data_IF_134535939620
#
_entry.id   IF_134535939620
#
_cell.length_a   1.000
_cell.length_b   1.000
_cell.length_c   1.000
_cell.angle_alpha   90.00
_cell.angle_beta   90.00
_cell.angle_gamma   90.00
#
_symmetry.space_group_name_H-M   'P 1'
#
loop_
_entity.id
_entity.type
_entity.pdbx_description
1 polymer ?
#
# COMPACT_ATOMS: atom_id res chain seq x y z
N UNK A 1 11.71 -2.53 17.37
CA UNK A 1 11.42 -1.64 18.35
C UNK A 1 9.98 -2.07 18.92
N UNK A 2 8.62 -1.86 17.87
CA UNK A 2 7.24 -2.65 17.96
C UNK A 2 7.08 -4.01 18.68
N UNK A 3 8.11 -4.68 18.90
CA UNK A 3 8.19 -5.87 19.95
C UNK A 3 7.98 -5.64 21.22
N UNK A 4 9.14 -4.75 21.11
CA UNK A 4 9.43 -4.46 22.60
C UNK A 4 8.12 -3.12 23.38
N UNK A 5 7.65 -2.87 22.83
CA UNK A 5 6.05 -2.01 23.14
C UNK A 5 5.27 -3.03 23.57
N UNK A 6 5.21 -3.65 22.57
CA UNK A 6 3.96 -5.10 22.92
C UNK A 6 4.65 -6.18 24.19
N UNK A 7 5.73 -6.71 24.23
CA UNK A 7 6.41 -6.98 25.28
C UNK A 7 6.46 -6.10 26.89
N UNK A 8 7.05 -5.41 26.51
CA UNK A 8 7.19 -3.93 27.92
C UNK A 8 5.21 -4.03 28.61
N UNK A 9 4.56 -3.88 27.55
CA UNK A 9 2.82 -3.51 27.92
C UNK A 9 1.85 -4.99 29.04
N UNK A 10 2.87 -5.87 28.18
CA UNK A 10 2.17 -7.34 28.58
C UNK A 10 2.86 -7.48 29.66
N UNK A 11 4.49 -7.12 30.30
CA UNK A 11 5.18 -7.14 31.14
C UNK A 11 4.47 -6.74 32.47
N UNK A 12 3.96 -5.26 32.06
CA UNK A 12 3.59 -4.66 32.71
C UNK A 12 2.06 -5.02 33.53
N UNK A 13 0.99 -5.68 32.62
CA UNK A 13 0.02 -6.15 32.87
C UNK A 13 0.57 -7.66 34.00
N UNK A 14 1.10 -7.94 33.84
CA UNK A 14 2.05 -9.10 34.37
C UNK A 14 2.54 -8.85 35.91
N UNK A 15 3.13 -7.65 36.40
CA UNK A 15 3.10 -7.01 37.33
C UNK A 15 2.29 -6.76 38.32
N UNK A 16 1.10 -5.75 37.68
CA UNK A 16 -0.02 -5.62 38.17
C UNK A 16 -1.01 -6.68 38.96
N UNK A 17 -0.94 -7.72 37.70
CA UNK A 17 -1.82 -9.02 38.03
C UNK A 17 -1.13 -9.42 39.46
N UNK A 18 0.35 -10.17 39.33
CA UNK A 18 0.98 -11.18 39.67
C UNK A 18 1.31 -10.86 41.15
N UNK A 19 2.19 -9.26 41.17
CA UNK A 19 2.89 -9.30 42.27
C UNK A 19 1.93 -7.49 43.02
N UNK A 20 1.23 -7.15 42.24
CA UNK A 20 0.34 -6.25 42.92
C UNK A 20 -1.15 -6.54 43.47
N UNK A 21 -1.46 -8.13 43.39
CA UNK A 21 -2.80 -8.40 43.12
C UNK A 21 -3.90 -7.65 42.49
N UNK A 22 -3.56 -6.58 42.02
CA UNK A 22 -4.51 -5.16 41.06
C UNK A 22 -5.06 -5.57 39.64
N UNK A 23 -5.96 -5.23 39.54
CA UNK A 23 -6.25 -4.88 38.00
C UNK A 23 -5.48 -4.20 37.31
N UNK A 24 -5.19 -4.69 36.26
CA UNK A 24 -4.21 -3.60 35.51
C UNK A 24 -5.41 -2.07 35.47
N UNK A 25 -4.12 -0.81 35.29
CA UNK A 25 -5.22 -0.02 35.60
C UNK A 25 -5.78 0.70 34.24
N UNK A 26 -6.11 -0.06 33.45
CA UNK A 26 -6.61 0.05 32.05
C UNK A 26 -8.11 -1.35 31.84
N UNK A 27 -8.74 0.04 31.83
CA UNK A 27 -9.74 -0.95 31.74
C UNK A 27 -10.23 -1.99 30.33
N UNK A 28 -10.87 -3.31 30.90
CA UNK A 28 -11.11 -4.18 30.21
C UNK A 28 -11.43 -4.26 28.45
N UNK A 29 -11.80 -3.07 28.50
CA UNK A 29 -12.90 -2.66 26.76
C UNK A 29 -11.59 -2.23 26.01
N UNK A 30 -10.46 -1.57 26.77
CA UNK A 30 -9.14 -1.33 26.27
C UNK A 30 -8.36 -2.33 25.29
N UNK A 31 -8.28 -3.16 25.88
CA UNK A 31 -7.65 -4.35 25.70
C UNK A 31 -8.12 -5.18 24.51
N UNK A 32 -7.23 -6.27 23.90
CA UNK A 32 -7.72 -6.97 22.82
C UNK A 32 -8.71 -8.06 23.42
N UNK A 33 -9.86 -8.14 22.65
CA UNK A 33 -10.94 -9.01 23.12
C UNK A 33 -11.02 -10.32 21.93
N UNK A 34 -10.47 -11.26 21.86
CA UNK A 34 -10.38 -12.62 21.17
C UNK A 34 -11.70 -13.58 21.72
N UNK A 35 -12.43 -13.81 20.81
CA UNK A 35 -13.72 -14.56 21.11
C UNK A 35 -12.92 -16.23 21.69
N UNK A 36 -13.68 -16.80 22.32
CA UNK A 36 -13.35 -17.92 23.27
C UNK A 36 -13.64 -19.10 22.01
N UNK A 37 -14.80 -18.87 21.21
CA UNK A 37 -14.79 -20.03 20.45
C UNK A 37 -14.55 -19.75 19.19
N UNK A 38 -12.86 -19.56 18.98
CA UNK A 38 -12.50 -18.70 17.26
C UNK A 38 -13.21 -19.79 16.21
N UNK A 39 -13.43 -21.24 16.43
CA UNK A 39 -13.62 -22.02 15.18
C UNK A 39 -14.68 -22.20 15.09
N UNK A 40 -15.78 -21.86 16.14
CA UNK A 40 -17.71 -21.54 15.98
C UNK A 40 -18.19 -20.63 15.59
N UNK A 41 -17.60 -19.48 16.09
CA UNK A 41 -18.02 -18.17 15.81
C UNK A 41 -17.65 -17.11 14.91
N UNK A 42 -17.23 -17.85 13.77
CA UNK A 42 -17.16 -17.38 12.31
C UNK A 42 -17.75 -16.50 11.85
N UNK A 43 -17.84 -15.84 11.26
CA UNK A 43 -19.29 -15.05 10.65
C UNK A 43 -19.37 -15.24 9.35
N UNK A 44 -20.65 -15.40 9.18
CA UNK A 44 -21.17 -16.14 7.82
C UNK A 44 -21.52 -15.11 7.25
N UNK A 45 -21.32 -15.04 5.39
CA UNK A 45 -21.34 -13.91 4.93
C UNK A 45 -22.97 -14.13 4.37
N UNK A 46 -23.63 -12.91 5.03
CA UNK A 46 -24.83 -12.60 4.81
C UNK A 46 -25.07 -12.13 2.92
N UNK A 47 -26.37 -12.75 1.87
CA UNK A 47 -26.23 -12.12 0.77
C UNK A 47 -27.56 -11.38 0.47
N UNK A 48 -28.53 -11.17 1.75
CA UNK A 48 -30.12 -10.79 1.25
C UNK A 48 -29.71 -9.18 0.48
N UNK A 49 -28.66 -8.93 1.23
CA UNK A 49 -28.55 -7.38 0.22
C UNK A 49 -27.37 -7.32 -0.61
N UNK A 50 -27.10 -7.89 -0.63
CA UNK A 50 -25.67 -8.08 -2.41
C UNK A 50 -26.12 -7.24 -3.13
N UNK A 51 -27.78 -6.87 -3.65
CA UNK A 51 -27.68 -6.12 -4.70
C UNK A 51 -28.20 -5.30 -4.44
N UNK A 52 -27.85 -4.60 -2.92
CA UNK A 52 -28.80 -3.26 -2.80
C UNK A 52 -27.18 -2.24 -3.35
N UNK A 53 -27.59 -0.92 -4.02
CA UNK A 53 -27.10 -0.10 -4.53
C UNK A 53 -25.77 0.53 -3.91
N UNK A 54 -26.43 1.03 -2.31
CA UNK A 54 -25.40 1.08 -1.67
C UNK A 54 -24.38 0.13 -1.12
N UNK A 55 -24.62 -0.99 -1.46
CA UNK A 55 -23.96 -2.19 -0.79
C UNK A 55 -22.69 -2.40 -1.99
N UNK A 56 -23.21 -2.87 -3.34
CA UNK A 56 -22.55 -2.00 -4.30
C UNK A 56 -21.43 -1.14 -4.33
N UNK A 57 -22.00 0.47 -4.26
CA UNK A 57 -21.19 1.07 -3.86
C UNK A 57 -19.57 1.13 -3.23
N UNK A 58 -20.10 0.32 -1.75
CA UNK A 58 -18.87 0.66 -0.68
C UNK A 58 -18.07 -0.87 -1.40
N UNK A 59 -18.81 -1.63 -1.63
CA UNK A 59 -17.95 -2.77 -2.51
C UNK A 59 -16.78 -2.30 -3.58
N UNK A 60 -17.52 -1.59 -4.57
CA UNK A 60 -16.85 -0.48 -5.44
C UNK A 60 -15.59 0.62 -5.01
N UNK A 61 -16.19 1.18 -3.87
CA UNK A 61 -15.03 1.94 -3.16
C UNK A 61 -13.89 1.06 -2.61
N UNK A 62 -13.81 0.08 -1.46
CA UNK A 62 -13.29 -1.11 -0.99
C UNK A 62 -11.91 -2.11 -1.90
N UNK A 63 -13.06 -1.92 -3.42
CA UNK A 63 -12.21 -2.57 -4.42
C UNK A 63 -10.95 -1.58 -5.11
N UNK A 64 -11.30 -0.21 -5.18
CA UNK A 64 -10.97 0.74 -6.02
C UNK A 64 -9.41 1.05 -4.77
N UNK A 65 -9.29 1.00 -3.76
CA UNK A 65 -8.70 1.25 -2.68
C UNK A 65 -7.68 0.40 -2.68
N UNK A 66 -8.26 -1.02 -2.73
CA UNK A 66 -7.48 -2.13 -2.58
C UNK A 66 -6.46 -2.07 -3.64
N UNK A 67 -6.79 -2.12 -4.59
CA UNK A 67 -6.51 -2.21 -6.09
C UNK A 67 -5.13 -1.18 -6.22
N UNK A 68 -5.15 0.33 -5.69
CA UNK A 68 -4.60 1.32 -6.12
C UNK A 68 -3.34 0.85 -4.72
N UNK A 69 -4.08 0.71 -3.25
CA UNK A 69 -2.84 -0.13 -2.73
C UNK A 69 -2.10 -0.87 -2.59
N UNK A 70 -2.56 -1.44 -3.40
CA UNK A 70 -1.28 -3.07 -3.42
C UNK A 70 -0.61 -2.87 -5.17
N UNK A 71 -0.97 -1.99 -6.18
CA UNK A 71 -0.23 -1.55 -7.03
C UNK A 71 0.68 -0.39 -6.66
N UNK A 72 0.48 0.26 -5.49
CA UNK A 72 1.76 1.33 -5.09
C UNK A 72 2.58 0.41 -4.21
N UNK A 73 2.42 -0.49 -3.24
CA UNK A 73 2.85 -1.35 -2.38
C UNK A 73 3.72 -1.89 -2.99
N UNK A 74 3.14 -2.69 -4.53
CA UNK A 74 4.09 -4.06 -5.31
C UNK A 74 5.00 -3.18 -5.67
N UNK A 75 4.71 -2.14 -6.25
CA UNK A 75 5.65 -1.00 -7.69
C UNK A 75 6.55 -0.99 -6.00
N UNK A 76 6.55 -0.04 -4.95
CA UNK A 76 7.92 0.06 -3.75
C UNK A 76 8.22 -1.23 -3.48
N UNK A 77 7.86 -1.78 -2.97
CA UNK A 77 8.50 -3.71 -2.56
C UNK A 77 9.59 -4.24 -3.94
N UNK A 78 9.18 -3.98 -5.29
CA UNK A 78 9.74 -4.53 -6.22
C UNK A 78 11.33 -3.16 -6.36
N UNK A 79 11.18 -2.27 -5.79
CA UNK A 79 12.63 -1.37 -5.52
C UNK A 79 13.49 -2.03 -4.56
N UNK A 80 12.86 -2.54 -3.06
CA UNK A 80 13.29 -3.04 -2.01
C UNK A 80 14.01 -4.26 -2.26
N UNK A 81 13.57 -5.14 -3.25
CA UNK A 81 14.31 -6.35 -3.96
C UNK A 81 15.54 -6.45 -4.03
N UNK A 82 16.36 -6.95 -3.32
CA UNK A 82 17.95 -6.89 -3.45
C UNK A 82 18.39 -7.37 -4.88
N UNK A 83 17.29 -8.58 -5.36
CA UNK A 83 17.55 -9.27 -6.64
C UNK A 83 17.02 -8.05 -7.86
N UNK A 84 16.75 -7.38 -7.74
CA UNK A 84 15.93 -6.56 -8.56
C UNK A 84 14.93 -7.14 -9.43
N UNK A 85 14.06 -8.11 -9.12
CA UNK A 85 13.09 -8.88 -9.88
C UNK A 85 11.82 -8.10 -10.10
N UNK A 86 11.33 -7.88 -11.04
CA UNK A 86 9.81 -7.36 -11.10
C UNK A 86 8.74 -8.11 -11.09
N UNK A 87 7.92 -7.91 -10.13
CA UNK A 87 6.24 -8.30 -10.15
C UNK A 87 5.67 -8.53 -11.22
N UNK A 88 4.93 -9.33 -11.78
CA UNK A 88 3.73 -9.69 -12.63
C UNK A 88 2.69 -8.71 -12.12
N UNK A 89 2.06 -7.34 -12.18
CA UNK A 89 1.20 -7.01 -11.13
C UNK A 89 -0.08 -7.76 -11.62
N UNK A 90 -0.29 -7.97 -13.08
CA UNK A 90 -1.60 -8.42 -12.99
C UNK A 90 -1.83 -10.16 -12.49
N UNK A 91 -0.46 -10.90 -12.45
CA UNK A 91 -0.59 -12.41 -11.81
C UNK A 91 -1.30 -11.78 -9.92
N UNK A 92 -0.36 -10.68 -9.61
CA UNK A 92 -0.95 -10.46 -8.10
C UNK A 92 -2.26 -10.00 -7.85
N UNK A 93 -2.21 -9.18 -8.52
CA UNK A 93 -3.80 -8.49 -8.48
C UNK A 93 -4.77 -9.82 -8.90
N UNK A 94 -4.78 -10.86 -9.69
CA UNK A 94 -5.66 -11.46 -9.45
C UNK A 94 -5.29 -12.99 -7.99
N UNK A 95 -4.19 -12.96 -7.66
CA UNK A 95 -3.92 -13.63 -6.48
C UNK A 95 -4.85 -13.01 -4.98
N UNK A 96 -4.43 -11.69 -5.44
CA UNK A 96 -5.28 -10.89 -4.12
C UNK A 96 -6.86 -10.81 -4.55
N UNK A 97 -7.43 -10.70 -5.62
CA UNK A 97 -8.50 -11.27 -5.65
C UNK A 97 -8.94 -12.10 -4.95
N UNK A 98 -8.25 -13.42 -5.64
CA UNK A 98 -8.40 -14.88 -5.34
C UNK A 98 -8.60 -14.55 -3.61
N UNK A 99 -7.34 -14.40 -3.13
CA UNK A 99 -7.11 -14.25 -1.65
C UNK A 99 -8.30 -13.70 -0.74
N UNK A 100 -8.93 -12.73 -1.33
CA UNK A 100 -10.01 -11.73 -0.76
C UNK A 100 -11.28 -12.42 -0.21
N UNK A 101 -11.49 -13.11 -1.47
CA UNK A 101 -12.53 -13.89 -1.79
C UNK A 101 -12.58 -15.03 -0.55
N UNK A 102 -11.86 -15.74 -0.86
CA UNK A 102 -11.62 -17.11 0.56
C UNK A 102 -11.35 -16.32 1.68
N UNK A 103 -11.22 -15.17 2.16
CA UNK A 103 -10.88 -14.43 2.97
C UNK A 103 -12.19 -14.12 3.66
N UNK A 104 -12.89 -13.29 2.67
CA UNK A 104 -14.81 -12.87 2.91
C UNK A 104 -15.12 -13.81 2.97
N UNK A 105 -15.35 -15.65 2.46
CA UNK A 105 -16.24 -16.69 2.87
C UNK A 105 -15.71 -17.19 4.02
N UNK A 106 -14.55 -16.40 4.83
CA UNK A 106 -13.86 -16.80 6.18
C UNK A 106 -14.25 -15.64 6.88
N UNK A 107 -14.77 -14.63 6.67
CA UNK A 107 -15.43 -13.69 7.68
C UNK A 107 -14.19 -12.56 8.06
N UNK A 108 -13.06 -12.55 7.20
CA UNK A 108 -12.18 -12.18 7.19
C UNK A 108 -12.27 -10.97 6.43
N UNK A 109 -11.18 -9.92 6.26
CA UNK A 109 -10.86 -8.83 5.99
C UNK A 109 -10.47 -8.88 4.37
N UNK A 110 -10.44 -7.87 3.44
CA UNK A 110 -10.08 -8.01 1.86
C UNK A 110 -8.17 -7.98 2.01
N UNK A 111 -7.64 -8.62 1.47
CA UNK A 111 -6.52 -8.69 1.42
C UNK A 111 -5.67 -8.05 0.27
N UNK A 112 -4.96 -7.27 0.71
CA UNK A 112 -3.88 -6.02 0.60
C UNK A 112 -2.46 -6.31 0.37
N UNK A 113 -1.72 -5.90 -0.39
CA UNK A 113 0.22 -5.78 -0.12
C UNK A 113 0.22 -4.67 0.53
N UNK A 114 1.30 -5.04 1.93
CA UNK A 114 2.02 -4.05 2.52
C UNK A 114 3.00 -4.37 2.25
N UNK A 115 3.23 -2.74 2.44
CA UNK A 115 4.69 -2.70 2.24
C UNK A 115 5.57 -2.51 3.21
N UNK A 116 5.13 -1.98 4.55
CA UNK A 116 5.79 -2.52 5.73
C UNK A 116 6.42 -4.04 6.17
N UNK A 117 5.36 -4.83 6.07
CA UNK A 117 5.34 -6.22 5.94
C UNK A 117 6.41 -6.69 5.19
N UNK A 118 6.00 -6.56 3.60
CA UNK A 118 7.21 -6.38 2.85
C UNK A 118 8.70 -6.14 3.64
N UNK A 119 8.90 -5.01 3.61
CA UNK A 119 9.99 -4.61 3.49
C UNK A 119 10.87 -5.61 4.72
N UNK A 120 10.43 -5.49 5.73
CA UNK A 120 10.99 -6.36 7.05
C UNK A 120 11.30 -7.72 6.59
N UNK A 121 10.50 -8.50 5.89
CA UNK A 121 10.57 -9.67 5.16
C UNK A 121 12.41 -9.75 4.09
N UNK A 122 11.87 -8.60 3.56
CA UNK A 122 13.39 -8.42 2.67
C UNK A 122 14.39 -8.15 3.44
N UNK A 123 14.33 -7.02 4.37
CA UNK A 123 15.34 -6.84 4.82
C UNK A 123 16.07 -8.17 6.09
N UNK A 124 15.09 -8.87 6.12
CA UNK A 124 15.65 -10.11 7.06
C UNK A 124 16.26 -11.39 6.05
N UNK A 125 16.86 -11.32 4.71
CA UNK A 125 16.76 -11.98 3.84
C UNK A 125 15.75 -12.75 3.64
N UNK A 126 14.43 -12.41 3.21
CA UNK A 126 13.79 -13.79 2.44
C UNK A 126 13.95 -13.68 1.10
N UNK A 127 14.04 -14.63 0.47
CA UNK A 127 14.69 -14.65 -1.49
C UNK A 127 13.37 -15.31 -1.79
N UNK A 128 12.58 -16.06 -1.04
CA UNK A 128 11.38 -17.06 -1.88
C UNK A 128 10.02 -16.68 -0.79
N UNK A 129 8.75 -17.55 -1.30
CA UNK A 129 7.60 -17.33 -0.80
C UNK A 129 6.90 -18.07 0.58
N UNK A 130 8.15 -19.50 0.55
CA UNK A 130 7.85 -19.90 2.31
C UNK A 130 7.92 -18.77 3.19
N UNK A 131 8.57 -17.25 3.48
CA UNK A 131 8.10 -16.73 4.60
C UNK A 131 7.37 -16.29 4.93
N UNK A 132 6.50 -16.09 3.33
CA UNK A 132 4.81 -15.55 3.90
C UNK A 132 4.27 -16.73 4.08
N UNK A 133 4.40 -18.10 3.88
CA UNK A 133 3.67 -18.94 4.93
C UNK A 133 3.89 -19.45 6.14
N UNK A 134 5.16 -19.23 6.04
CA UNK A 134 5.71 -19.85 7.48
C UNK A 134 5.34 -18.68 8.34
N UNK A 135 5.25 -17.33 8.10
CA UNK A 135 4.25 -16.15 8.63
C UNK A 135 3.30 -16.39 9.02
N UNK A 136 2.23 -16.57 8.20
CA UNK A 136 1.20 -16.95 8.40
C UNK A 136 0.72 -18.65 8.95
N UNK A 137 1.23 -19.50 9.18
CA UNK A 137 1.72 -20.16 10.38
C UNK A 137 1.75 -20.37 11.38
N UNK A 138 2.67 -19.42 11.85
CA UNK A 138 3.06 -18.84 12.74
C UNK A 138 2.34 -17.91 13.63
N UNK A 139 1.62 -17.40 13.05
CA UNK A 139 0.27 -16.51 13.75
C UNK A 139 -0.80 -17.33 13.94
N UNK A 140 -1.75 -18.12 13.10
CA UNK A 140 -1.97 -19.22 13.38
C UNK A 140 -1.71 -20.04 15.30
N UNK A 141 -0.30 -20.38 14.82
CA UNK A 141 -0.06 -20.74 16.49
C UNK A 141 -0.26 -20.16 17.21
N UNK A 142 0.22 -18.76 17.28
CA UNK A 142 0.48 -17.87 18.37
C UNK A 142 -1.10 -17.42 18.81
N UNK A 143 -1.97 -17.36 17.98
CA UNK A 143 -3.38 -17.27 18.54
C UNK A 143 -3.50 -18.21 19.11
N UNK A 144 -3.66 -19.51 19.05
CA UNK A 144 -4.34 -20.86 19.31
C UNK A 144 -3.23 -20.60 20.30
N UNK A 145 -2.16 -20.67 20.44
CA UNK A 145 -1.53 -21.20 22.03
C UNK A 145 -1.10 -19.85 22.97
N UNK A 146 -1.12 -18.78 22.57
CA UNK A 146 -0.76 -17.52 23.30
C UNK A 146 -1.87 -16.50 23.57
N UNK A 147 -3.38 -17.13 23.04
CA UNK A 147 -4.50 -16.30 23.19
C UNK A 147 -4.88 -15.43 24.54
N UNK A 148 -4.75 -16.04 25.37
CA UNK A 148 -4.47 -15.23 27.04
C UNK A 148 -3.66 -14.18 26.30
N UNK A 149 -2.36 -13.94 26.56
CA UNK A 149 -1.10 -13.53 26.85
C UNK A 149 -1.27 -12.35 25.56
N UNK A 150 -2.45 -12.50 24.24
CA UNK A 150 -2.88 -11.37 23.55
C UNK A 150 -3.74 -10.95 23.96
N UNK A 151 -4.93 -11.19 24.89
CA UNK A 151 -5.77 -10.50 25.57
C UNK A 151 -5.30 -9.39 26.63
N UNK A 152 -4.41 -9.40 27.14
CA UNK A 152 -3.31 -8.95 27.82
C UNK A 152 -2.64 -8.05 27.13
N UNK A 153 -2.73 -7.17 25.78
CA UNK A 153 -2.48 -6.63 24.60
C UNK A 153 -3.18 -5.37 24.74
N UNK A 154 -2.62 -4.31 25.62
CA UNK A 154 -3.96 -2.66 25.51
C UNK A 154 -4.03 -2.18 24.25
N UNK A 155 -4.92 -2.04 23.67
CA UNK A 155 -5.22 -1.07 22.29
C UNK A 155 -3.93 0.09 22.34
N UNK A 156 -4.34 0.65 23.88
CA UNK A 156 -2.92 1.80 23.68
C UNK A 156 -2.17 1.71 22.82
N UNK A 157 -1.24 0.88 23.79
CA UNK A 157 0.26 0.12 23.30
C UNK A 157 0.30 -0.39 21.50
N UNK A 158 -1.14 -0.82 20.66
CA UNK A 158 -1.29 -0.92 19.24
C UNK A 158 -1.23 0.49 18.45
N UNK A 159 -2.02 1.50 19.35
CA UNK A 159 -1.85 2.62 18.71
C UNK A 159 -0.62 3.60 19.01
N UNK A 160 -0.36 3.33 20.14
CA UNK A 160 1.15 3.69 20.20
C UNK A 160 2.12 3.44 18.78
N UNK A 161 1.94 2.31 18.90
CA UNK A 161 2.82 1.86 17.44
C UNK A 161 2.60 2.45 15.68
N UNK A 162 1.55 2.27 15.99
CA UNK A 162 1.08 2.93 14.61
C UNK A 162 0.94 4.91 14.37
N UNK A 163 0.92 5.29 15.26
CA UNK A 163 0.95 6.51 15.91
C UNK A 163 2.77 6.82 15.15
N UNK A 164 3.50 6.08 15.69
CA UNK A 164 5.14 6.16 15.63
C UNK A 164 5.13 5.54 14.23
N UNK A 165 4.41 5.10 13.39
CA UNK A 165 4.79 4.97 12.03
C UNK A 165 4.38 5.25 11.30
N UNK A 166 3.07 6.00 11.63
CA UNK A 166 2.98 7.34 11.22
C UNK A 166 3.84 8.26 10.79
N UNK A 167 4.45 8.71 12.31
CA UNK A 167 5.44 9.67 12.16
C UNK A 167 6.59 9.41 11.41
N UNK A 168 6.87 7.98 11.06
CA UNK A 168 7.80 7.34 10.20
C UNK A 168 7.77 7.72 9.31
N UNK A 169 6.56 7.45 8.46
CA UNK A 169 6.27 7.49 7.16
C UNK A 169 5.74 9.15 6.48
N UNK A 170 5.31 9.90 7.61
CA UNK A 170 5.20 11.39 7.31
C UNK A 170 6.80 12.22 8.02
N UNK A 171 7.69 11.88 7.45
CA UNK A 171 9.29 12.27 8.55
C UNK A 171 9.40 13.61 7.33
N UNK A 172 9.70 14.59 7.89
CA UNK A 172 10.26 15.80 7.41
C UNK A 172 11.28 15.75 6.33
N UNK A 173 11.70 14.84 5.87
CA UNK A 173 12.63 14.25 4.61
C UNK A 173 11.64 14.16 3.47
N UNK A 174 10.22 13.57 3.82
CA UNK A 174 9.60 12.88 2.82
C UNK A 174 9.57 14.28 2.06
N UNK A 175 8.90 15.36 2.86
CA UNK A 175 8.63 16.40 2.29
C UNK A 175 9.67 17.22 1.92
N UNK A 176 10.86 17.03 2.03
CA UNK A 176 11.90 18.00 1.57
C UNK A 176 12.47 17.37 0.22
N UNK A 177 12.27 16.04 0.18
CA UNK A 177 12.61 15.69 -0.88
C UNK A 177 11.26 15.62 -2.20
N UNK A 178 10.15 16.18 -1.60
CA UNK A 178 9.50 16.39 -2.60
C UNK A 178 9.16 17.76 -3.40
N UNK A 179 9.40 18.47 -2.07
CA UNK A 179 9.78 19.82 -2.55
C UNK A 179 11.10 19.96 -3.28
N UNK A 180 12.35 19.55 -3.03
CA UNK A 180 13.41 19.60 -4.09
C UNK A 180 12.72 19.07 -5.67
N UNK A 181 12.00 18.17 -5.35
CA UNK A 181 11.46 17.67 -7.13
C UNK A 181 10.70 18.99 -7.62
N UNK A 182 10.10 19.77 -6.94
CA UNK A 182 9.48 20.83 -7.83
C UNK A 182 8.33 21.50 -6.78
N UNK A 183 7.97 22.86 -6.86
CA UNK A 183 7.37 23.28 -5.56
C UNK A 183 5.53 23.07 -6.36
N UNK A 184 5.57 22.70 -7.19
CA UNK A 184 3.91 22.11 -7.94
C UNK A 184 3.96 20.84 -7.57
N UNK A 185 4.81 20.13 -7.20
CA UNK A 185 4.59 18.79 -6.60
C UNK A 185 4.28 18.59 -5.16
N UNK A 186 5.18 19.64 -4.86
CA UNK A 186 5.02 19.66 -3.14
C UNK A 186 3.27 20.08 -3.07
N UNK A 187 3.10 21.19 -3.81
CA UNK A 187 1.46 21.85 -3.64
C UNK A 187 0.78 20.80 -3.59
N UNK A 188 0.58 19.99 -5.01
CA UNK A 188 -0.39 18.82 -5.26
C UNK A 188 -0.12 17.51 -4.29
N UNK A 189 1.07 17.29 -3.81
CA UNK A 189 1.06 16.58 -2.38
C UNK A 189 0.38 16.84 -1.03
N UNK A 190 0.90 18.37 -0.65
CA UNK A 190 -0.24 18.81 0.25
C UNK A 190 -1.53 18.70 0.12
N UNK A 191 -2.08 19.35 -0.87
CA UNK A 191 -3.37 19.29 -1.20
C UNK A 191 -4.21 18.01 -1.18
N UNK A 192 -3.52 17.00 -1.64
CA UNK A 192 -3.79 15.53 -2.00
C UNK A 192 -3.96 14.95 -0.29
N UNK A 193 -2.84 15.61 0.47
CA UNK A 193 -2.58 15.06 1.82
C UNK A 193 -4.27 15.11 2.69
N UNK A 194 -4.20 17.10 2.49
CA UNK A 194 -4.97 17.75 3.49
C UNK A 194 -6.28 16.93 2.93
N UNK A 195 -6.85 16.83 2.26
CA UNK A 195 -8.25 16.41 1.09
C UNK A 195 -8.46 14.81 1.64
N UNK A 196 -7.16 14.28 1.70
CA UNK A 196 -7.44 12.99 2.86
C UNK A 196 -7.82 12.71 3.77
N UNK A 197 -7.14 13.61 4.99
CA UNK A 197 -7.11 13.69 5.99
C UNK A 197 -8.37 13.99 6.63
N UNK A 198 -9.01 15.44 5.96
CA UNK A 198 -10.26 15.77 6.44
C UNK A 198 -11.71 14.82 5.52
N UNK A 199 -11.51 14.05 4.79
CA UNK A 199 -12.58 13.49 4.15
C UNK A 199 -12.20 11.64 3.96
N UNK A 200 -11.63 11.26 2.99
CA UNK A 200 -11.38 9.83 2.70
C UNK A 200 -10.15 9.05 1.33
N UNK A 201 -9.43 8.90 1.68
CA UNK A 201 -8.96 8.21 0.55
C UNK A 201 -9.06 8.71 -0.58
N UNK A 202 -10.30 7.98 -1.25
CA UNK A 202 -10.83 8.32 -2.32
C UNK A 202 -11.08 9.71 -2.93
N UNK A 203 -11.51 10.30 -2.12
CA UNK A 203 -11.50 11.58 -2.13
C UNK A 203 -10.23 12.07 -2.19
N UNK A 204 -9.30 12.07 -1.63
CA UNK A 204 -8.40 12.63 -1.45
C UNK A 204 -7.25 12.66 -3.18
N UNK A 205 -7.52 10.76 -3.71
CA UNK A 205 -6.91 11.04 -4.30
C UNK A 205 -7.67 11.02 -6.02
N UNK A 206 -9.39 11.34 -5.56
CA UNK A 206 -9.53 12.61 -6.74
C UNK A 206 -9.01 14.16 -6.82
N UNK A 207 -9.12 14.56 -5.95
CA UNK A 207 -8.63 15.80 -5.76
C UNK A 207 -7.25 16.25 -6.35
N UNK A 208 -6.48 15.41 -5.77
CA UNK A 208 -4.93 15.05 -6.23
C UNK A 208 -4.96 15.06 -7.69
N UNK A 209 -5.83 14.29 -8.18
CA UNK A 209 -5.52 14.08 -10.04
C UNK A 209 -6.12 15.83 -10.85
N UNK A 210 -7.34 16.02 -10.33
CA UNK A 210 -7.68 17.09 -10.80
C UNK A 210 -6.35 18.19 -10.47
N UNK A 211 -5.98 18.20 -9.37
CA UNK A 211 -4.98 19.33 -9.13
C UNK A 211 -3.70 19.43 -10.06
N UNK A 212 -3.04 18.11 -10.04
CA UNK A 212 -2.36 17.48 -11.11
C UNK A 212 -2.64 18.17 -12.38
N UNK A 213 -3.83 17.95 -12.96
CA UNK A 213 -4.56 18.36 -14.11
C UNK A 213 -4.55 19.73 -14.47
N UNK A 214 -4.77 20.37 -13.41
CA UNK A 214 -4.96 21.49 -13.19
C UNK A 214 -3.77 22.74 -13.15
N UNK A 215 -2.36 22.04 -12.79
CA UNK A 215 -1.50 22.42 -12.18
C UNK A 215 -0.82 22.58 -13.74
N UNK A 216 -0.93 20.77 -14.78
CA UNK A 216 -0.32 21.15 -15.58
C UNK A 216 -1.01 22.03 -16.60
N UNK A 217 -2.21 22.06 -16.62
CA UNK A 217 -3.03 23.29 -17.61
C UNK A 217 -2.52 24.89 -17.06
N UNK A 218 -2.62 25.03 -16.62
CA UNK A 218 -1.72 26.50 -16.23
C UNK A 218 -0.48 27.09 -16.36
N UNK A 219 0.36 25.74 -16.16
CA UNK A 219 2.02 26.05 -16.95
C UNK A 219 2.09 25.90 -18.03
N UNK A 220 1.43 25.08 -18.47
CA UNK A 220 1.38 25.42 -20.07
C UNK A 220 0.33 26.02 -21.17
N UNK A 221 0.55 27.13 -21.61
CA UNK A 221 -0.34 27.88 -22.15
C UNK A 221 -1.01 27.26 -22.93
N UNK A 222 -1.39 26.08 -23.89
CA UNK A 222 -1.88 25.72 -24.48
C UNK A 222 -2.53 24.18 -24.56
N UNK A 223 -3.88 24.70 -23.95
CA UNK A 223 -4.71 23.51 -23.65
C UNK A 223 -4.98 22.68 -24.73
N UNK A 224 -4.78 22.61 -26.10
CA UNK A 224 -5.44 22.33 -27.07
C UNK A 224 -3.85 20.99 -27.40
N UNK A 225 -2.81 21.32 -27.17
CA UNK A 225 -1.88 20.60 -26.92
C UNK A 225 -1.65 19.49 -26.00
N UNK A 226 -1.85 19.56 -24.87
CA UNK A 226 -2.25 19.38 -23.48
C UNK A 226 -2.96 18.33 -23.72
N UNK A 227 -4.23 18.73 -24.07
CA UNK A 227 -5.27 17.06 -24.39
C UNK A 227 -5.18 15.98 -25.34
N UNK A 228 -4.43 16.44 -26.26
CA UNK A 228 -4.00 16.09 -27.80
C UNK A 228 -2.55 15.14 -27.18
N UNK A 229 -1.91 15.60 -26.10
CA UNK A 229 -0.91 14.59 -26.04
C UNK A 229 -0.83 13.87 -24.96
N UNK A 230 -2.27 14.14 -24.10
CA UNK A 230 -2.13 13.06 -22.80
C UNK A 230 -2.20 11.65 -23.19
N UNK A 231 -2.86 11.72 -24.68
CA UNK A 231 -3.22 10.20 -25.08
C UNK A 231 -2.52 10.01 -26.00
N UNK A 232 -1.50 10.39 -26.77
CA UNK A 232 -0.85 10.26 -27.54
C UNK A 232 1.06 10.99 -27.27
N UNK A 233 1.57 10.42 -26.56
CA UNK A 233 2.85 10.60 -26.71
C UNK A 233 3.64 10.64 -28.08
N UNK A 234 4.23 11.71 -28.37
CA UNK A 234 5.42 11.51 -29.30
C UNK A 234 6.44 11.36 -28.75
N UNK A 235 6.91 9.81 -29.24
CA UNK A 235 7.89 8.84 -28.70
C UNK A 235 8.46 8.60 -29.84
N UNK A 236 9.74 9.44 -30.81
CA UNK A 236 10.85 9.35 -31.70
C UNK A 236 11.40 8.09 -31.64
N UNK A 237 11.52 7.28 -31.94
CA UNK A 237 12.63 6.28 -31.94
C UNK A 237 13.06 5.89 -33.10
N UNK A 238 14.59 5.86 -33.31
CA UNK A 238 15.39 5.50 -34.42
C UNK A 238 16.46 4.82 -33.86
N UNK A 239 17.03 3.80 -35.09
CA UNK A 239 18.29 3.29 -34.72
C UNK A 239 19.45 3.81 -35.60
N UNK A 240 20.07 4.07 -34.96
CA UNK A 240 21.60 4.28 -35.89
C UNK A 240 22.42 3.54 -36.46
N UNK A 241 22.07 3.60 -37.94
CA UNK A 241 23.02 2.39 -39.02
C UNK A 241 24.41 2.25 -38.67
N UNK A 242 25.43 3.13 -38.03
CA UNK A 242 26.46 2.95 -37.74
C UNK A 242 26.79 2.90 -36.34
N UNK A 243 26.11 3.00 -35.78
CA UNK A 243 26.90 3.16 -33.94
C UNK A 243 25.76 1.63 -33.61
N UNK A 244 24.27 1.12 -33.88
CA UNK A 244 23.61 0.18 -33.80
C UNK A 244 22.88 0.83 -32.22
N UNK A 245 23.13 1.76 -31.99
CA UNK A 245 22.28 2.57 -30.62
C UNK A 245 20.85 3.08 -31.45
N UNK A 246 19.88 2.96 -29.71
CA UNK A 246 18.80 3.54 -30.24
C UNK A 246 18.30 4.81 -29.60
N UNK A 247 18.13 5.67 -30.18
CA UNK A 247 17.69 7.39 -29.91
C UNK A 247 15.90 7.06 -29.06
N UNK A 248 15.90 7.51 -28.34
CA UNK A 248 14.62 7.40 -27.83
C UNK A 248 14.35 9.04 -27.52
N UNK A 249 14.07 9.79 -28.29
CA UNK A 249 13.28 10.96 -28.24
C UNK A 249 11.54 11.15 -27.67
N UNK A 250 11.56 11.69 -26.54
CA UNK A 250 10.28 12.13 -25.60
C UNK A 250 10.26 13.54 -26.44
N UNK A 251 9.21 13.83 -27.34
CA UNK A 251 8.56 15.39 -27.48
C UNK A 251 7.58 15.65 -26.75
N UNK A 252 7.88 16.64 -26.13
CA UNK A 252 6.64 17.36 -25.07
C UNK A 252 6.39 16.23 -24.08
N UNK A 253 5.15 16.41 -23.39
CA UNK A 253 5.01 16.25 -22.31
C UNK A 253 4.69 14.59 -22.01
N UNK A 254 5.42 13.96 -20.74
CA UNK A 254 5.52 12.57 -20.54
C UNK A 254 4.77 12.76 -19.28
N UNK A 255 3.33 12.15 -18.96
CA UNK A 255 2.57 12.05 -17.70
C UNK A 255 2.32 10.49 -17.71
N UNK A 256 1.57 10.08 -16.85
CA UNK A 256 1.34 8.56 -15.62
C UNK A 256 0.04 8.17 -17.19
N UNK A 257 -0.31 8.85 -17.72
CA UNK A 257 -1.46 8.06 -18.61
C UNK A 257 -0.91 7.76 -20.28
N UNK A 258 0.31 8.44 -20.53
CA UNK A 258 1.19 8.02 -21.72
C UNK A 258 2.40 7.20 -21.30
N UNK A 259 2.94 7.44 -20.53
CA UNK A 259 4.32 6.16 -19.67
C UNK A 259 3.64 4.84 -20.37
N UNK A 260 2.61 4.50 -20.43
CA UNK A 260 2.54 2.83 -20.66
C UNK A 260 2.99 2.60 -22.10
N UNK A 261 2.89 3.65 -22.82
CA UNK A 261 3.12 3.74 -24.55
C UNK A 261 5.02 3.98 -25.04
N UNK A 262 5.24 4.73 -24.10
CA UNK A 262 6.49 4.75 -23.95
C UNK A 262 7.47 3.76 -23.16
N UNK A 263 6.97 2.91 -22.34
CA UNK A 263 7.75 2.03 -21.42
C UNK A 263 7.01 0.29 -23.09
N UNK A 264 5.71 0.77 -23.81
CA UNK A 264 5.83 -0.48 -24.75
C UNK A 264 6.93 0.10 -25.94
N UNK A 265 7.41 1.01 -25.83
CA UNK A 265 8.46 1.21 -27.39
C UNK A 265 9.58 1.01 -26.73
N UNK A 266 9.93 0.88 -25.22
CA UNK A 266 11.21 1.07 -24.98
C UNK A 266 11.42 -0.86 -24.79
N UNK A 267 10.40 -1.28 -24.39
CA UNK A 267 10.34 -2.57 -23.79
C UNK A 267 10.48 -3.27 -25.86
N UNK A 268 10.24 -3.00 -26.33
CA UNK A 268 10.76 -3.45 -28.40
C UNK A 268 12.46 -3.17 -28.33
N UNK A 269 12.86 -2.50 -27.53
CA UNK A 269 14.50 -2.53 -27.39
C UNK A 269 15.52 -3.59 -27.19
N UNK A 270 16.11 -4.41 -28.27
CA UNK A 270 16.62 -5.45 -27.63
C UNK A 270 17.79 -5.62 -26.50
N UNK A 271 17.50 -6.29 -25.72
CA UNK A 271 18.03 -6.27 -24.34
C UNK A 271 19.83 -6.01 -24.20
N UNK A 272 20.27 -6.54 -25.38
CA UNK A 272 22.07 -6.56 -25.52
C UNK A 272 22.13 -5.40 -26.02
N UNK A 273 21.13 -4.16 -26.48
CA UNK A 273 21.51 -3.23 -27.07
C UNK A 273 21.44 -1.87 -25.90
N UNK A 274 21.91 -0.77 -26.49
CA UNK A 274 21.98 0.27 -25.45
C UNK A 274 21.01 1.35 -25.94
N UNK A 275 20.22 1.91 -25.57
CA UNK A 275 19.26 3.04 -25.51
C UNK A 275 19.90 4.24 -24.66
N UNK A 276 19.81 5.50 -25.75
CA UNK A 276 20.35 6.71 -25.58
C UNK A 276 19.08 8.11 -25.54
#
# INVERSE_FOLDING_TARGET
>A
APMWVVVASVGIGYYYSLVLNQAPPISKDLMISIPSNLLTDFPRPEFDKSFDLKFLGVVFSITLIAVIESLLSIKAVDKLDPKKRRSNVNKDLRALGLASIVSGFLGGLNVVTVIARSSVNTNNGATNRSANFFHSAFLVLFVLLLGKQIQMIPLTSLAAILVYTGYKLASPDNFLRIYKIGPEQAFIFTITLVSTLLTNLIFGIIVGIVFTFLTHLFLRKTLLIFTLNIFKPNVLMYQEDQTGNYYVSVKNFCSFLNFYRLKKKLDQIPENEHAI
#
